data_IF_479487434397
#
_entry.id   IF_479487434397
#
_cell.length_a   1.000
_cell.length_b   1.000
_cell.length_c   1.000
_cell.angle_alpha   90.00
_cell.angle_beta   90.00
_cell.angle_gamma   90.00
#
_symmetry.space_group_name_H-M   'P 1'
#
loop_
_entity.id
_entity.type
_entity.pdbx_description
1 polymer ?
#
# COMPACT_ATOMS: atom_id res chain seq x y z
N UNK A 1 36.40 -40.39 -29.91
CA UNK A 1 36.15 -41.53 -29.42
C UNK A 1 35.93 -42.67 -30.36
N UNK A 2 36.70 -43.75 -30.13
CA UNK A 2 36.44 -45.16 -30.73
C UNK A 2 35.49 -46.05 -29.93
N UNK A 3 34.52 -46.15 -30.81
CA UNK A 3 33.23 -46.86 -29.91
C UNK A 3 33.58 -47.43 -29.19
N UNK A 4 34.53 -48.52 -28.76
CA UNK A 4 35.22 -49.02 -27.99
C UNK A 4 34.94 -48.52 -26.44
N UNK A 5 35.63 -47.07 -26.65
CA UNK A 5 35.88 -46.09 -25.50
C UNK A 5 35.06 -45.63 -25.24
N UNK A 6 33.77 -45.48 -26.52
CA UNK A 6 32.46 -44.58 -25.67
C UNK A 6 31.66 -45.56 -25.39
N UNK A 7 31.53 -47.20 -25.00
CA UNK A 7 30.76 -47.67 -24.63
C UNK A 7 31.14 -47.91 -23.80
N UNK A 8 32.63 -48.19 -23.44
CA UNK A 8 33.18 -48.15 -21.78
C UNK A 8 32.86 -46.85 -20.60
N UNK A 9 32.89 -45.74 -21.48
CA UNK A 9 32.71 -44.33 -20.51
C UNK A 9 31.41 -44.15 -20.51
N UNK A 10 30.49 -44.53 -21.45
CA UNK A 10 28.79 -44.88 -21.33
C UNK A 10 28.49 -45.79 -19.90
N UNK A 11 29.31 -47.01 -19.70
CA UNK A 11 29.01 -47.84 -18.95
C UNK A 11 29.47 -47.59 -17.45
N UNK A 12 30.27 -46.75 -17.74
CA UNK A 12 30.81 -46.07 -16.33
C UNK A 12 29.69 -44.85 -15.67
N UNK A 13 29.83 -44.12 -16.85
CA UNK A 13 28.72 -43.38 -16.77
C UNK A 13 27.30 -43.63 -15.88
N UNK A 14 26.81 -44.26 -16.73
CA UNK A 14 25.50 -45.18 -16.57
C UNK A 14 26.02 -45.81 -14.83
N UNK A 15 26.72 -46.49 -14.31
CA UNK A 15 26.88 -47.39 -12.79
C UNK A 15 26.95 -45.78 -12.18
N UNK A 16 27.45 -44.61 -12.12
CA UNK A 16 27.75 -43.32 -11.04
C UNK A 16 26.39 -42.52 -11.67
N UNK A 17 25.54 -42.61 -12.16
CA UNK A 17 24.24 -41.99 -12.37
C UNK A 17 23.44 -43.21 -11.47
N UNK A 18 23.60 -44.25 -11.53
CA UNK A 18 22.90 -45.05 -10.84
C UNK A 18 22.92 -44.91 -9.28
N UNK A 19 24.01 -44.78 -9.05
CA UNK A 19 24.59 -44.59 -7.73
C UNK A 19 24.61 -43.32 -6.81
N UNK A 20 23.91 -42.51 -7.21
CA UNK A 20 22.98 -41.05 -7.24
C UNK A 20 21.84 -41.08 -6.50
N UNK A 21 21.53 -39.59 -5.53
CA UNK A 21 20.74 -39.89 -4.93
C UNK A 21 19.79 -39.35 -5.84
N UNK A 22 18.31 -39.42 -5.80
CA UNK A 22 17.33 -38.83 -7.00
C UNK A 22 17.53 -37.13 -7.06
N UNK A 23 17.80 -36.46 -5.74
CA UNK A 23 17.63 -35.10 -6.24
C UNK A 23 19.10 -34.72 -6.68
N UNK A 24 20.40 -35.52 -6.96
CA UNK A 24 21.25 -35.43 -7.25
C UNK A 24 21.40 -36.22 -8.67
N UNK A 25 20.37 -37.36 -9.28
CA UNK A 25 19.72 -36.78 -10.68
C UNK A 25 19.31 -35.99 -11.05
N UNK A 26 18.38 -35.25 -10.79
CA UNK A 26 17.51 -34.57 -11.28
C UNK A 26 18.26 -33.24 -11.50
N UNK A 27 19.48 -33.10 -10.81
CA UNK A 27 20.42 -31.85 -10.98
C UNK A 27 21.48 -32.56 -11.86
N UNK A 28 21.77 -33.36 -12.31
CA UNK A 28 22.67 -33.87 -12.93
C UNK A 28 21.99 -34.10 -14.42
N UNK A 29 20.73 -34.43 -14.35
CA UNK A 29 19.66 -34.31 -15.48
C UNK A 29 20.08 -33.01 -16.19
N UNK A 30 19.30 -32.18 -15.17
CA UNK A 30 19.11 -30.48 -15.23
C UNK A 30 20.67 -29.41 -16.42
N UNK A 31 21.36 -30.22 -15.86
CA UNK A 31 22.63 -29.87 -16.14
C UNK A 31 23.14 -29.77 -17.41
N UNK A 32 22.87 -31.76 -17.83
CA UNK A 32 22.53 -32.25 -19.19
C UNK A 32 21.83 -31.68 -20.26
N UNK A 33 20.75 -31.76 -19.73
CA UNK A 33 20.18 -30.22 -20.52
C UNK A 33 20.65 -28.84 -20.93
N UNK A 34 20.90 -28.54 -19.93
CA UNK A 34 21.35 -27.11 -20.21
C UNK A 34 22.45 -26.79 -21.08
N UNK A 35 23.61 -28.19 -21.01
CA UNK A 35 24.84 -28.42 -21.73
C UNK A 35 24.54 -28.71 -23.45
N UNK A 36 22.99 -29.05 -23.45
CA UNK A 36 22.87 -30.40 -24.63
C UNK A 36 22.54 -29.20 -25.72
N UNK A 37 22.74 -29.14 -26.95
CA UNK A 37 22.14 -28.08 -28.21
C UNK A 37 20.74 -28.82 -28.57
N UNK A 38 20.41 -28.20 -29.40
CA UNK A 38 18.81 -28.67 -30.12
C UNK A 38 18.66 -29.95 -30.59
N UNK A 39 19.82 -30.82 -31.08
CA UNK A 39 19.96 -31.68 -31.99
C UNK A 39 20.18 -32.74 -30.99
N UNK A 40 20.49 -32.51 -29.47
CA UNK A 40 20.80 -33.43 -28.39
C UNK A 40 19.54 -33.64 -28.01
N UNK A 41 19.00 -32.64 -27.72
CA UNK A 41 17.56 -32.66 -26.62
C UNK A 41 16.34 -33.02 -27.83
N UNK A 42 16.44 -32.75 -28.92
CA UNK A 42 15.49 -33.47 -29.92
C UNK A 42 15.85 -35.32 -30.18
N UNK A 43 16.91 -35.70 -29.87
CA UNK A 43 17.50 -37.29 -29.91
C UNK A 43 16.91 -37.90 -28.61
N UNK A 44 17.45 -37.17 -27.28
CA UNK A 44 16.41 -37.27 -25.92
C UNK A 44 15.15 -37.78 -26.07
N UNK A 45 14.51 -36.23 -26.41
CA UNK A 45 13.02 -36.47 -26.98
C UNK A 45 12.48 -37.65 -26.96
N UNK A 46 13.26 -38.02 -28.13
CA UNK A 46 12.42 -38.78 -28.81
C UNK A 46 12.93 -40.36 -28.49
N UNK A 47 14.35 -40.68 -28.23
CA UNK A 47 14.35 -41.84 -27.02
C UNK A 47 13.52 -42.20 -25.80
N UNK A 48 13.95 -41.02 -25.08
CA UNK A 48 13.37 -40.64 -23.68
C UNK A 48 11.32 -40.81 -24.05
N UNK A 49 10.86 -41.26 -24.96
CA UNK A 49 9.57 -40.93 -25.07
C UNK A 49 8.88 -41.80 -24.77
N UNK A 50 9.52 -43.32 -24.45
CA UNK A 50 9.03 -44.69 -23.68
C UNK A 50 9.06 -43.92 -21.90
N UNK A 51 9.89 -43.20 -21.47
CA UNK A 51 10.09 -42.72 -19.86
C UNK A 51 8.88 -41.75 -19.59
N UNK A 52 8.77 -40.75 -20.99
CA UNK A 52 8.12 -39.24 -20.60
C UNK A 52 6.66 -40.07 -20.23
N UNK A 53 6.33 -40.50 -21.29
CA UNK A 53 4.85 -41.45 -21.38
C UNK A 53 4.13 -41.67 -20.14
N UNK A 54 5.26 -41.59 -18.81
CA UNK A 54 4.54 -41.51 -17.72
C UNK A 54 4.12 -40.50 -17.20
N UNK A 55 3.49 -39.55 -18.19
CA UNK A 55 2.64 -38.60 -17.70
C UNK A 55 1.36 -38.20 -16.78
N UNK A 56 2.32 -38.30 -15.66
CA UNK A 56 1.55 -38.95 -14.40
C UNK A 56 0.26 -38.17 -14.07
N UNK A 57 -0.35 -37.25 -14.51
CA UNK A 57 -1.76 -36.86 -14.63
C UNK A 57 -2.96 -37.05 -15.44
N UNK A 58 -2.26 -37.79 -16.80
CA UNK A 58 -2.94 -39.02 -17.44
C UNK A 58 -3.01 -40.22 -16.48
N UNK A 59 -2.60 -40.39 -15.54
CA UNK A 59 -2.75 -41.96 -15.07
C UNK A 59 -3.95 -41.55 -13.69
N UNK A 60 -4.03 -39.88 -13.49
CA UNK A 60 -4.51 -39.42 -12.29
C UNK A 60 -6.37 -39.06 -12.45
N UNK A 61 -7.37 -39.69 -11.51
CA UNK A 61 -8.18 -39.16 -11.78
C UNK A 61 -8.28 -37.60 -11.92
N UNK A 62 -9.21 -36.53 -12.89
CA UNK A 62 -9.35 -35.68 -12.67
C UNK A 62 -9.08 -34.82 -11.56
N UNK A 63 -10.14 -34.68 -10.18
CA UNK A 63 -9.82 -34.51 -8.86
C UNK A 63 -8.88 -34.22 -8.13
N UNK A 64 -8.32 -35.42 -8.63
CA UNK A 64 -6.68 -35.95 -7.69
C UNK A 64 -5.94 -35.04 -8.94
N UNK A 65 -5.88 -34.66 -10.34
CA UNK A 65 -4.90 -34.03 -10.93
C UNK A 65 -5.19 -32.39 -10.24
N UNK A 66 -6.46 -32.26 -10.09
CA UNK A 66 -6.25 -30.78 -9.60
C UNK A 66 -6.33 -30.43 -8.40
N UNK A 67 -5.96 -31.14 -7.64
CA UNK A 67 -5.68 -31.24 -6.05
C UNK A 67 -4.36 -31.24 -6.12
N UNK A 68 -3.60 -31.61 -7.24
CA UNK A 68 -1.97 -31.71 -7.09
C UNK A 68 -1.53 -30.31 -8.21
N UNK A 69 -2.35 -29.94 -8.61
CA UNK A 69 -1.96 -28.52 -9.23
C UNK A 69 -2.01 -26.86 -8.64
N UNK A 70 -3.27 -27.32 -7.78
CA UNK A 70 -2.76 -26.52 -6.34
C UNK A 70 -1.91 -26.05 -5.59
N UNK A 71 -0.75 -27.06 -5.43
CA UNK A 71 0.42 -27.08 -5.24
C UNK A 71 1.81 -26.47 -5.94
N UNK A 72 1.13 -26.35 -7.58
CA UNK A 72 2.20 -26.24 -8.33
C UNK A 72 2.26 -24.39 -8.52
N UNK A 73 4.02 -23.39 -8.24
CA UNK A 73 3.46 -22.64 -8.68
C UNK A 73 3.56 -22.17 -9.65
N UNK A 74 2.21 -21.28 -9.91
CA UNK A 74 2.00 -20.21 -11.31
C UNK A 74 3.09 -20.46 -12.69
N UNK A 75 4.33 -20.26 -12.29
CA UNK A 75 5.43 -19.89 -13.52
C UNK A 75 5.77 -21.47 -13.66
N UNK A 76 5.50 -22.70 -12.78
CA UNK A 76 5.17 -24.32 -13.12
C UNK A 76 4.22 -24.51 -14.04
N UNK A 77 3.40 -23.97 -13.62
CA UNK A 77 1.78 -24.26 -14.60
C UNK A 77 1.89 -23.59 -15.79
N UNK A 78 2.38 -22.35 -16.19
CA UNK A 78 2.52 -22.01 -17.34
C UNK A 78 3.51 -22.53 -17.90
N UNK A 79 4.48 -23.32 -17.64
CA UNK A 79 5.54 -23.93 -18.29
C UNK A 79 4.94 -25.05 -18.93
N UNK A 80 4.39 -25.97 -18.04
CA UNK A 80 3.65 -27.18 -17.98
C UNK A 80 2.42 -26.90 -19.10
N UNK A 81 2.00 -25.91 -19.50
CA UNK A 81 1.17 -25.46 -20.49
C UNK A 81 1.84 -25.44 -21.91
N UNK A 82 2.90 -25.30 -21.65
CA UNK A 82 3.57 -24.68 -23.09
C UNK A 82 4.15 -26.11 -23.74
N UNK A 83 4.78 -27.57 -22.70
CA UNK A 83 5.49 -28.69 -23.48
C UNK A 83 4.71 -29.77 -23.25
N UNK A 84 3.21 -29.39 -23.07
CA UNK A 84 2.05 -30.62 -23.27
C UNK A 84 1.05 -30.11 -23.57
N UNK A 85 0.10 -30.09 -24.16
CA UNK A 85 -0.71 -29.89 -24.66
C UNK A 85 -1.98 -30.48 -24.06
N UNK A 86 -1.82 -31.64 -23.42
CA UNK A 86 -2.81 -32.31 -22.21
C UNK A 86 -2.53 -30.92 -21.47
N UNK A 87 -1.56 -31.14 -20.29
CA UNK A 87 -1.47 -29.98 -19.24
C UNK A 87 -2.26 -28.79 -19.50
N UNK A 88 -1.71 -28.90 -20.81
CA UNK A 88 -2.26 -27.18 -20.98
C UNK A 88 -3.71 -27.36 -20.88
N UNK A 89 -4.66 -28.32 -21.73
CA UNK A 89 -6.17 -29.00 -21.29
C UNK A 89 -6.82 -28.75 -19.59
N UNK A 90 -5.82 -30.02 -18.98
CA UNK A 90 -5.89 -30.25 -18.01
C UNK A 90 -6.09 -28.25 -17.13
N UNK A 91 -4.75 -27.86 -17.14
CA UNK A 91 -4.36 -26.63 -16.26
C UNK A 91 -5.74 -25.62 -17.07
N UNK A 92 -5.66 -25.43 -18.40
CA UNK A 92 -6.62 -24.17 -18.57
C UNK A 92 -8.23 -24.68 -17.92
N UNK A 93 -8.42 -25.81 -18.16
CA UNK A 93 -9.86 -26.26 -17.31
C UNK A 93 -10.34 -26.04 -15.62
N UNK A 94 -8.94 -25.53 -14.86
CA UNK A 94 -8.95 -26.12 -13.88
C UNK A 94 -8.80 -24.43 -13.06
N UNK A 95 -10.36 -24.12 -12.74
CA UNK A 95 -11.01 -22.84 -12.63
C UNK A 95 -9.97 -22.52 -11.12
N UNK A 96 -9.75 -23.22 -10.04
CA UNK A 96 -9.18 -23.20 -8.67
C UNK A 96 -7.79 -23.15 -8.74
N UNK A 97 -7.62 -23.18 -9.57
CA UNK A 97 -6.28 -23.03 -9.57
C UNK A 97 -5.66 -21.83 -10.35
N UNK A 98 -6.56 -21.44 -10.99
CA UNK A 98 -6.20 -19.90 -11.69
C UNK A 98 -6.47 -18.86 -10.62
N UNK A 99 -7.75 -19.17 -9.76
CA UNK A 99 -7.96 -18.72 -8.87
C UNK A 99 -7.18 -18.32 -7.77
N UNK A 100 -6.09 -19.41 -7.37
CA UNK A 100 -5.63 -19.39 -6.16
C UNK A 100 -4.25 -18.80 -6.79
N UNK A 101 -4.13 -18.77 -8.25
CA UNK A 101 -2.86 -18.27 -8.77
C UNK A 101 -3.10 -16.22 -8.77
N UNK A 102 -4.05 -16.29 -8.98
CA UNK A 102 -4.79 -15.07 -8.79
C UNK A 102 -4.69 -14.26 -7.62
N UNK A 103 -4.85 -15.39 -6.43
CA UNK A 103 -5.28 -14.40 -5.10
C UNK A 103 -3.89 -14.34 -4.45
N UNK A 104 -2.66 -15.56 -4.96
CA UNK A 104 -1.37 -15.38 -4.63
C UNK A 104 -0.49 -14.04 -5.05
N UNK A 105 -1.59 -13.55 -6.28
CA UNK A 105 -0.66 -12.12 -6.61
C UNK A 105 -0.98 -10.92 -5.86
N UNK A 106 -2.34 -11.22 -4.96
CA UNK A 106 -3.03 -10.28 -3.81
C UNK A 106 -3.90 -9.82 -5.28
N UNK A 107 -4.62 -10.56 -6.27
CA UNK A 107 -5.86 -10.28 -7.33
C UNK A 107 -7.13 -10.41 -6.40
N UNK A 108 -7.91 -9.85 -6.00
CA UNK A 108 -9.55 -10.67 -6.28
C UNK A 108 -10.07 -11.26 -6.67
N UNK A 109 -10.63 -12.23 -5.76
CA UNK A 109 -11.38 -13.10 -6.38
C UNK A 109 -13.12 -13.09 -6.38
N UNK A 110 -13.48 -13.18 -7.54
CA UNK A 110 -15.10 -13.53 -7.50
C UNK A 110 -15.23 -15.06 -7.73
N UNK A 111 -15.66 -15.70 -6.65
CA UNK A 111 -15.92 -17.27 -6.37
C UNK A 111 -17.18 -17.42 -6.96
N UNK A 112 -17.72 -16.68 -7.72
CA UNK A 112 -18.77 -16.83 -8.39
C UNK A 112 -19.06 -16.90 -9.80
N UNK A 113 -17.82 -16.31 -10.08
CA UNK A 113 -17.11 -17.00 -11.51
C UNK A 113 -16.16 -17.83 -11.71
N UNK A 114 -17.37 -19.01 -12.33
CA UNK A 114 -16.28 -20.37 -12.67
C UNK A 114 -15.59 -20.67 -14.02
N UNK A 115 -14.83 -19.45 -14.35
CA UNK A 115 -14.56 -19.68 -15.51
C UNK A 115 -12.69 -19.88 -15.49
N UNK A 116 -12.63 -20.85 -15.95
CA UNK A 116 -10.83 -21.11 -15.56
C UNK A 116 -9.76 -20.47 -16.80
N UNK A 117 -10.94 -20.04 -17.87
CA UNK A 117 -10.19 -19.46 -19.41
C UNK A 117 -9.94 -17.43 -18.94
N UNK A 118 -11.36 -17.25 -17.72
CA UNK A 118 -11.64 -15.84 -17.48
C UNK A 118 -10.31 -15.72 -16.65
N UNK A 119 -10.52 -16.08 -15.54
CA UNK A 119 -9.12 -16.74 -14.10
C UNK A 119 -7.51 -16.61 -14.67
N UNK A 120 -7.26 -17.44 -15.90
CA UNK A 120 -5.85 -17.22 -16.61
C UNK A 120 -5.47 -16.32 -17.51
N UNK A 121 -6.79 -15.12 -17.90
CA UNK A 121 -6.43 -13.96 -18.08
C UNK A 121 -6.39 -12.98 -17.32
N UNK A 122 -6.99 -12.68 -16.39
CA UNK A 122 -6.83 -12.23 -15.19
C UNK A 122 -5.62 -12.52 -14.66
N UNK A 123 -4.99 -13.90 -14.16
CA UNK A 123 -3.92 -13.88 -14.21
C UNK A 123 -2.64 -13.39 -14.80
N UNK A 124 -2.73 -13.30 -15.79
CA UNK A 124 -1.60 -13.31 -17.20
C UNK A 124 -1.55 -11.07 -17.58
N UNK A 125 -2.88 -10.73 -17.13
CA UNK A 125 -3.00 -9.29 -16.80
C UNK A 125 -2.15 -8.77 -15.53
N UNK A 126 -2.76 -9.86 -14.34
CA UNK A 126 -1.83 -9.53 -13.42
C UNK A 126 -0.24 -9.25 -13.28
N UNK A 127 0.28 -10.49 -13.63
CA UNK A 127 1.35 -10.58 -14.24
C UNK A 127 2.46 -9.03 -14.72
N UNK A 128 1.51 -9.13 -16.11
CA UNK A 128 1.71 -7.76 -16.93
C UNK A 128 1.67 -6.53 -15.58
N UNK A 129 0.97 -6.41 -14.82
CA UNK A 129 0.77 -5.13 -14.05
C UNK A 129 2.23 -5.54 -13.26
N UNK A 130 2.43 -6.56 -12.79
CA UNK A 130 3.40 -6.88 -11.64
C UNK A 130 4.76 -6.54 -12.30
N UNK A 131 5.30 -6.51 -13.46
CA UNK A 131 6.36 -6.48 -14.34
C UNK A 131 6.30 -4.92 -14.91
N UNK A 132 5.32 -4.02 -15.02
CA UNK A 132 5.08 -2.48 -15.13
C UNK A 132 5.94 -2.13 -13.82
N UNK A 133 4.90 -2.80 -12.53
CA UNK A 133 5.21 -2.14 -11.48
C UNK A 133 6.79 -2.05 -11.03
N UNK A 134 8.03 -3.21 -11.86
CA UNK A 134 9.26 -3.73 -11.66
C UNK A 134 9.98 -2.47 -12.13
N UNK A 135 8.92 -2.61 -13.67
CA UNK A 135 9.90 -2.00 -14.75
C UNK A 135 9.79 -0.42 -15.14
N UNK A 136 9.31 0.07 -14.00
CA UNK A 136 9.09 1.70 -14.01
C UNK A 136 8.23 2.52 -15.43
N UNK A 137 7.37 1.10 -15.57
CA UNK A 137 6.37 1.56 -16.92
C UNK A 137 4.88 1.58 -16.23
N UNK A 138 4.34 1.26 -15.11
CA UNK A 138 3.09 1.54 -14.20
C UNK A 138 2.30 2.83 -14.07
N UNK A 139 3.29 4.00 -14.07
CA UNK A 139 3.08 5.01 -13.77
C UNK A 139 3.31 6.13 -14.94
N UNK A 140 2.81 7.47 -14.51
CA UNK A 140 3.16 8.10 -15.24
C UNK A 140 2.81 9.50 -14.28
N UNK A 141 3.77 10.85 -14.93
CA UNK A 141 3.70 12.49 -13.90
C UNK A 141 2.97 13.21 -14.59
N UNK A 142 2.24 13.76 -13.95
CA UNK A 142 1.66 15.49 -13.85
C UNK A 142 1.70 16.12 -12.98
N UNK A 143 1.49 17.83 -13.14
CA UNK A 143 1.57 18.76 -12.29
C UNK A 143 0.44 19.58 -12.71
N UNK A 144 0.18 20.11 -11.07
CA UNK A 144 -0.67 21.46 -10.93
C UNK A 144 -0.07 22.74 -10.73
N UNK A 145 -0.69 23.30 -11.29
CA UNK A 145 -0.04 24.71 -11.20
C UNK A 145 -0.57 25.79 -11.13
N UNK A 146 -0.62 26.60 -10.19
CA UNK A 146 -1.77 28.26 -9.83
C UNK A 146 -2.00 28.20 -8.36
N UNK A 147 -1.11 28.14 -7.59
CA UNK A 147 -0.69 28.55 -6.05
C UNK A 147 0.80 29.20 -6.46
N UNK A 148 0.58 30.73 -5.66
CA UNK A 148 1.42 31.56 -5.87
C UNK A 148 2.87 31.73 -4.57
N UNK A 149 2.28 30.45 -3.93
CA UNK A 149 3.44 30.62 -2.59
C UNK A 149 3.66 28.93 -2.19
N UNK A 150 4.12 28.76 -1.05
CA UNK A 150 4.28 27.40 -1.35
C UNK A 150 2.91 26.50 -0.35
N UNK A 151 3.14 25.74 -1.05
CA UNK A 151 1.91 24.22 -0.27
C UNK A 151 2.14 23.64 0.66
N UNK A 152 1.34 23.69 1.81
CA UNK A 152 1.94 23.03 2.99
C UNK A 152 0.98 21.81 3.42
N UNK A 153 -0.24 22.03 2.94
CA UNK A 153 -1.56 20.76 3.13
C UNK A 153 -2.13 20.30 1.57
N UNK A 154 -1.79 19.05 1.77
CA UNK A 154 -2.82 18.19 0.81
C UNK A 154 -3.44 17.14 1.28
N UNK A 155 -4.73 16.99 0.71
CA UNK A 155 -5.88 15.68 1.04
C UNK A 155 -6.26 15.38 -0.58
N UNK A 156 -6.46 14.01 -0.68
CA UNK A 156 -7.23 13.79 -1.67
C UNK A 156 -8.60 12.53 -1.02
N UNK A 157 -9.41 12.41 -1.96
CA UNK A 157 -10.97 12.15 -1.90
C UNK A 157 -11.60 11.80 -3.09
N UNK A 158 -11.63 10.69 -3.61
CA UNK A 158 -12.72 10.80 -4.47
C UNK A 158 -12.30 11.18 -5.55
N UNK A 159 -11.04 10.80 -6.47
CA UNK A 159 -10.36 11.70 -7.79
C UNK A 159 -10.37 13.11 -7.41
N UNK A 160 -10.63 13.87 -6.27
CA UNK A 160 -10.32 15.17 -6.23
C UNK A 160 -8.97 15.69 -4.94
N UNK A 161 -8.04 16.44 -5.24
CA UNK A 161 -6.96 17.20 -4.65
C UNK A 161 -7.55 18.26 -4.24
N UNK A 162 -7.57 18.06 -2.45
CA UNK A 162 -7.15 19.83 -1.80
C UNK A 162 -5.68 19.90 -2.17
N UNK A 163 -5.80 21.69 -2.10
CA UNK A 163 -4.27 21.80 -1.32
C UNK A 163 -4.29 22.87 -0.91
N UNK A 164 -3.86 23.33 0.52
CA UNK A 164 -3.60 24.60 0.97
C UNK A 164 -1.99 25.23 0.90
N UNK A 165 -2.28 26.28 0.81
CA UNK A 165 -0.85 27.29 0.47
C UNK A 165 -0.82 28.34 1.41
N UNK A 166 0.38 29.21 1.68
CA UNK A 166 0.97 30.05 2.43
C UNK A 166 0.27 31.50 1.36
N UNK A 167 -0.03 31.37 0.11
CA UNK A 167 -0.73 32.59 -0.86
C UNK A 167 -2.37 32.76 0.24
N UNK A 168 -2.82 32.20 1.34
CA UNK A 168 -3.93 32.23 1.89
C UNK A 168 -5.11 31.56 0.70
N UNK A 169 -4.62 30.60 0.19
CA UNK A 169 -5.75 30.52 -0.32
C UNK A 169 -5.50 28.54 -0.26
N UNK A 170 -6.90 27.80 -0.65
CA UNK A 170 -7.45 26.44 -0.71
C UNK A 170 -7.69 26.18 -1.78
N UNK A 171 -7.51 25.42 -2.90
CA UNK A 171 -7.71 24.67 -3.94
C UNK A 171 -8.32 23.64 -4.17
N UNK A 172 -9.38 22.98 -4.92
CA UNK A 172 -9.85 22.14 -5.02
C UNK A 172 -9.74 21.77 -6.74
N UNK A 173 -8.74 20.20 -7.01
CA UNK A 173 -8.44 20.27 -8.30
C UNK A 173 -9.54 18.83 -8.55
N UNK A 174 -9.56 18.62 -10.12
CA UNK A 174 -10.28 17.14 -10.51
C UNK A 174 -8.54 16.69 -11.07
N UNK A 175 -8.22 15.69 -10.45
CA UNK A 175 -6.79 15.02 -10.47
C UNK A 175 -7.11 14.66 -12.24
N UNK A 176 -7.92 14.14 -12.62
CA UNK A 176 -8.15 13.75 -13.69
C UNK A 176 -8.45 14.43 -15.32
N UNK A 177 -8.29 16.33 -14.99
CA UNK A 177 -8.77 16.75 -15.64
C UNK A 177 -7.30 17.84 -15.25
N UNK A 178 -7.32 17.62 -14.27
CA UNK A 178 -5.85 19.05 -13.89
C UNK A 178 -6.81 20.26 -13.56
N UNK A 179 -7.96 20.37 -13.62
CA UNK A 179 -8.78 21.42 -13.83
C UNK A 179 -8.90 22.08 -12.07
N UNK A 180 -9.11 23.64 -11.43
CA UNK A 180 -9.06 23.92 -10.65
C UNK A 180 -10.49 24.40 -10.54
N UNK A 181 -11.34 23.15 -9.45
CA UNK A 181 -12.65 23.11 -9.55
C UNK A 181 -12.95 24.53 -8.52
N UNK A 182 -12.25 24.82 -7.43
CA UNK A 182 -12.94 26.15 -6.50
C UNK A 182 -11.76 26.49 -6.37
N UNK A 183 -11.55 27.93 -6.27
CA UNK A 183 -10.06 28.48 -5.01
C UNK A 183 -10.91 29.59 -4.09
N UNK A 184 -10.81 28.73 -3.10
CA UNK A 184 -11.12 29.96 -2.13
C UNK A 184 -9.87 30.51 -1.11
N UNK A 185 -10.11 31.93 -1.08
CA UNK A 185 -9.32 32.75 -0.24
C UNK A 185 -9.86 32.37 1.10
N UNK A 186 -8.65 31.65 1.91
CA UNK A 186 -8.89 31.28 3.40
C UNK A 186 -7.92 32.01 4.21
N UNK A 187 -7.85 31.57 5.46
CA UNK A 187 -6.29 31.98 6.15
C UNK A 187 -4.99 30.97 6.07
N UNK A 188 -3.86 30.81 6.63
CA UNK A 188 -3.11 29.87 6.05
C UNK A 188 -3.51 28.60 6.20
N UNK A 189 -3.09 27.66 5.17
CA UNK A 189 -3.15 26.27 5.38
C UNK A 189 -1.86 25.62 5.69
N UNK A 190 -1.69 24.51 7.31
CA UNK A 190 -0.61 24.08 7.84
C UNK A 190 -1.39 22.70 7.52
N UNK A 191 -2.85 22.27 7.43
CA UNK A 191 -3.71 21.07 7.42
C UNK A 191 -5.11 21.38 6.59
N UNK A 192 -5.39 20.52 5.63
CA UNK A 192 -6.89 20.51 5.12
C UNK A 192 -7.20 19.30 5.13
N UNK A 193 -8.67 19.08 5.01
CA UNK A 193 -9.72 18.10 4.55
C UNK A 193 -11.11 18.74 4.43
N UNK A 194 -11.67 17.98 3.25
CA UNK A 194 -12.67 18.60 2.73
C UNK A 194 -13.81 17.65 2.10
N UNK A 195 -15.42 17.77 1.73
CA UNK A 195 -16.17 16.61 1.18
C UNK A 195 -16.50 17.50 0.49
N UNK A 196 -17.54 17.30 -0.42
CA UNK A 196 -18.41 17.59 -1.70
C UNK A 196 -18.85 19.19 -1.19
N UNK A 197 -19.07 19.30 -0.03
CA UNK A 197 -19.70 21.06 0.35
C UNK A 197 -18.89 21.68 1.52
N UNK A 198 -18.07 21.35 1.99
CA UNK A 198 -17.14 22.01 3.12
C UNK A 198 -15.41 21.55 3.04
N UNK A 199 -14.93 22.88 3.44
CA UNK A 199 -13.08 22.48 3.58
C UNK A 199 -13.33 23.27 4.78
N UNK A 200 -12.35 22.16 5.17
CA UNK A 200 -11.96 22.09 6.58
C UNK A 200 -10.57 22.49 6.88
N UNK A 201 -10.05 23.74 7.24
CA UNK A 201 -8.28 24.27 7.21
C UNK A 201 -7.74 24.41 8.80
N UNK A 202 -6.85 23.78 8.91
CA UNK A 202 -6.04 23.83 10.31
C UNK A 202 -4.90 24.86 10.13
N UNK A 203 -4.59 26.11 10.61
CA UNK A 203 -3.55 27.27 10.28
C UNK A 203 -2.46 27.12 10.80
N UNK A 204 -1.80 27.78 10.48
CA UNK A 204 -0.15 27.99 11.13
C UNK A 204 -0.28 29.77 12.34
N UNK A 205 -1.72 30.06 11.96
CA UNK A 205 -2.42 31.13 13.03
C UNK A 205 -3.33 30.49 14.40
N UNK A 206 -2.56 29.73 14.33
CA UNK A 206 -3.45 28.87 15.81
C UNK A 206 -4.91 28.25 15.46
N UNK A 207 -5.62 28.68 14.13
CA UNK A 207 -7.05 28.65 14.38
C UNK A 207 -7.07 27.57 13.79
N UNK A 208 -8.58 26.72 13.44
CA UNK A 208 -9.21 26.20 12.60
C UNK A 208 -10.30 27.09 11.94
N UNK A 209 -10.51 26.19 10.75
CA UNK A 209 -11.92 26.77 9.71
C UNK A 209 -12.75 25.81 9.16
N UNK A 210 -13.73 26.45 8.78
CA UNK A 210 -14.76 25.32 7.90
C UNK A 210 -14.98 26.58 6.70
N UNK A 211 -15.19 26.10 5.99
CA UNK A 211 -15.54 26.97 4.58
C UNK A 211 -16.64 25.88 3.79
N UNK A 212 -17.66 27.00 2.86
CA UNK A 212 -18.10 25.98 2.01
C UNK A 212 -17.56 26.35 0.59
N UNK A 213 -17.63 25.50 -0.02
CA UNK A 213 -17.24 25.40 -1.99
C UNK A 213 -17.92 26.32 -2.75
N UNK A 214 -19.43 26.47 -2.67
CA UNK A 214 -20.11 27.39 -3.34
C UNK A 214 -20.26 28.58 -3.30
N UNK A 215 -20.06 29.23 -1.78
CA UNK A 215 -20.54 30.42 -1.58
C UNK A 215 -18.45 31.10 -1.13
N UNK A 216 -17.25 30.47 -0.91
CA UNK A 216 -16.50 30.64 -0.59
C UNK A 216 -16.49 30.94 0.97
N UNK A 217 -17.65 30.98 1.42
CA UNK A 217 -17.91 31.83 2.69
C UNK A 217 -17.51 31.19 3.83
N UNK A 218 -17.04 31.37 5.41
CA UNK A 218 -15.96 30.92 6.10
C UNK A 218 -17.54 30.65 7.15
N UNK A 219 -17.91 29.50 7.76
CA UNK A 219 -19.17 29.16 7.66
C UNK A 219 -18.84 28.75 9.55
N UNK A 220 -17.70 28.41 9.73
CA UNK A 220 -16.90 28.21 11.29
C UNK A 220 -15.47 28.65 11.75
N UNK A 221 -15.20 29.20 12.57
CA UNK A 221 -13.96 29.52 13.16
C UNK A 221 -13.38 29.38 14.26
N UNK A 222 -12.45 28.39 14.70
CA UNK A 222 -12.50 27.94 15.70
C UNK A 222 -11.26 28.35 16.14
N UNK A 223 -11.38 28.59 17.77
CA UNK A 223 -10.03 29.30 18.69
C UNK A 223 -10.03 29.06 19.77
N UNK A 224 -8.74 28.45 20.30
CA UNK A 224 -8.38 27.91 21.35
C UNK A 224 -7.16 27.30 21.83
N UNK A 225 -6.81 27.17 20.40
CA UNK A 225 -5.49 26.52 20.28
C UNK A 225 -4.48 27.61 20.39
N UNK A 226 -3.24 27.70 21.15
CA UNK A 226 -1.64 28.67 21.29
C UNK A 226 -0.73 28.23 20.31
N UNK A 227 -0.63 27.44 19.54
CA UNK A 227 0.08 26.73 18.71
C UNK A 227 -0.67 26.47 17.23
N UNK A 228 0.62 26.34 16.13
CA UNK A 228 -0.23 25.87 14.90
C UNK A 228 -0.76 24.70 14.90
N UNK A 229 -1.90 24.89 13.63
CA UNK A 229 -2.36 23.51 13.72
C UNK A 229 -1.90 22.52 12.72
N UNK A 230 -1.76 21.58 13.02
CA UNK A 230 -1.09 20.66 12.41
C UNK A 230 -1.82 19.39 11.23
N UNK A 231 -2.59 19.15 12.04
CA UNK A 231 -3.94 18.11 11.37
C UNK A 231 -4.94 18.28 12.07
N UNK A 232 -5.98 18.01 11.01
CA UNK A 232 -7.69 18.36 11.34
C UNK A 232 -8.37 16.98 10.94
N UNK A 233 -9.06 16.50 11.64
CA UNK A 233 -9.96 15.43 10.91
C UNK A 233 -11.32 15.76 11.13
N UNK A 234 -12.61 15.56 10.82
CA UNK A 234 -14.14 15.44 11.54
C UNK A 234 -14.97 14.54 10.98
N UNK A 235 -16.29 14.70 11.68
CA UNK A 235 -17.18 13.62 11.19
C UNK A 235 -18.31 14.36 11.88
N UNK A 236 -19.18 14.41 10.86
CA UNK A 236 -20.83 15.08 10.71
C UNK A 236 -21.47 14.48 11.55
N UNK A 237 -21.58 12.47 11.30
CA UNK A 237 -22.57 12.31 11.95
C UNK A 237 -22.13 12.52 13.64
N UNK A 238 -21.25 12.46 14.27
CA UNK A 238 -21.17 13.16 15.86
C UNK A 238 -20.99 14.69 16.02
N UNK A 239 -21.15 15.48 15.20
CA UNK A 239 -20.70 16.76 15.13
C UNK A 239 -19.62 17.19 15.98
N UNK A 240 -18.83 16.28 15.23
CA UNK A 240 -17.51 16.67 16.08
C UNK A 240 -15.69 17.11 14.56
N UNK A 241 -14.99 17.83 15.54
CA UNK A 241 -13.67 18.16 14.70
C UNK A 241 -12.82 17.89 15.71
N UNK A 242 -11.93 17.18 15.01
CA UNK A 242 -10.77 17.45 16.36
C UNK A 242 -9.41 18.10 15.19
N UNK A 243 -8.57 18.51 16.36
CA UNK A 243 -7.39 18.97 15.67
C UNK A 243 -6.52 18.99 16.81
N UNK A 244 -5.02 18.29 16.06
CA UNK A 244 -3.54 18.57 16.78
C UNK A 244 -2.61 19.91 16.44
N UNK A 245 -1.96 20.27 17.33
CA UNK A 245 -1.50 21.60 17.54
C UNK A 245 0.21 21.70 18.12
N UNK A 246 0.72 22.75 17.39
CA UNK A 246 1.90 23.06 18.34
C UNK A 246 2.29 23.13 19.62
N UNK A 247 1.04 23.70 20.10
CA UNK A 247 0.85 23.69 21.47
C UNK A 247 0.51 22.38 22.43
N UNK A 248 1.15 20.77 21.91
CA UNK A 248 0.97 19.87 22.30
C UNK A 248 -0.19 19.02 23.19
N UNK A 249 -1.41 19.81 22.30
CA UNK A 249 -2.82 19.66 22.65
C UNK A 249 -3.88 18.70 21.42
N UNK A 250 -4.58 17.88 21.46
CA UNK A 250 -5.32 18.00 21.17
C UNK A 250 -7.31 18.21 21.30
N UNK A 251 -7.60 19.12 20.22
CA UNK A 251 -8.83 20.01 20.51
C UNK A 251 -9.90 19.27 19.84
N UNK A 252 -11.08 19.11 20.79
CA UNK A 252 -12.38 18.72 20.13
C UNK A 252 -13.05 19.35 20.31
N UNK A 253 -13.86 19.91 19.07
CA UNK A 253 -14.95 20.69 18.69
C UNK A 253 -16.04 20.60 18.39
N UNK A 254 -17.60 20.98 18.72
CA UNK A 254 -18.38 21.01 18.50
C UNK A 254 -18.29 21.53 16.41
N UNK A 255 -18.89 20.52 15.65
CA UNK A 255 -18.52 21.31 14.34
C UNK A 255 -18.96 21.98 14.03
N UNK A 256 -20.68 22.07 14.04
CA UNK A 256 -21.89 22.98 13.75
C UNK A 256 -21.80 24.75 14.63
N UNK A 257 -21.77 24.34 15.88
CA UNK A 257 -21.65 25.25 16.53
C UNK A 257 -20.18 26.41 17.07
N UNK A 258 -19.18 25.91 16.60
CA UNK A 258 -17.87 26.01 16.63
C UNK A 258 -16.80 26.32 17.57
N UNK A 259 -17.72 25.77 18.63
CA UNK A 259 -17.19 25.92 20.22
C UNK A 259 -16.32 24.63 20.46
N UNK A 260 -14.86 24.62 21.55
CA UNK A 260 -14.33 23.78 22.27
C UNK A 260 -14.80 23.16 22.86
N UNK A 261 -15.44 21.90 23.00
CA UNK A 261 -15.49 20.65 23.99
C UNK A 261 -15.20 20.25 24.74
N UNK A 262 -13.40 19.85 24.31
CA UNK A 262 -12.44 19.88 24.90
C UNK A 262 -11.09 19.85 24.76
N UNK A 263 -10.07 19.76 25.70
CA UNK A 263 -8.59 19.65 25.08
C UNK A 263 -7.93 18.65 26.04
N UNK A 264 -7.79 17.65 25.32
CA UNK A 264 -6.90 16.38 25.62
C UNK A 264 -5.58 16.74 25.80
N UNK A 265 -4.50 16.81 26.43
CA UNK A 265 -3.59 16.95 27.10
C UNK A 265 -2.69 15.64 27.44
N UNK A 266 -1.72 16.23 27.11
CA UNK A 266 -0.38 14.55 27.60
C UNK A 266 0.44 14.41 26.58
N UNK A 267 0.39 14.58 25.45
CA UNK A 267 1.67 14.61 24.78
C UNK A 267 2.68 15.49 24.76
N UNK A 268 3.69 15.37 24.84
CA UNK A 268 5.44 16.48 25.57
C UNK A 268 6.14 17.14 23.91
N UNK A 269 5.51 17.02 22.88
CA UNK A 269 5.64 17.55 21.44
C UNK A 269 4.61 17.11 20.73
N UNK A 270 4.81 18.45 19.66
CA UNK A 270 3.82 18.69 18.80
C UNK A 270 2.76 17.52 18.20
N UNK A 271 1.46 17.89 18.44
CA UNK A 271 0.80 16.69 17.34
C UNK A 271 1.03 16.77 16.26
N UNK A 272 1.38 16.10 15.44
CA UNK A 272 1.47 15.96 14.42
C UNK A 272 0.64 15.71 13.40
N UNK A 273 -0.44 14.42 14.06
CA UNK A 273 -1.06 13.88 13.29
C UNK A 273 -2.34 13.71 14.14
N UNK A 274 -4.00 13.97 14.00
CA UNK A 274 -4.95 12.77 14.13
C UNK A 274 -5.52 12.42 13.62
N UNK A 275 -6.60 11.30 13.58
CA UNK A 275 -6.95 10.32 12.80
C UNK A 275 -8.22 10.57 13.49
N UNK A 276 -9.47 10.06 13.53
CA UNK A 276 -11.15 10.49 13.55
C UNK A 276 -11.65 8.70 12.56
N UNK A 277 -11.46 7.81 13.23
CA UNK A 277 -12.11 6.10 12.09
C UNK A 277 -12.82 5.55 13.46
N UNK A 278 -13.82 4.64 12.92
CA UNK A 278 -14.37 3.68 13.30
C UNK A 278 -13.34 2.36 13.60
N UNK A 279 -13.28 1.47 14.89
CA UNK A 279 -13.06 0.64 14.71
C UNK A 279 -13.89 -0.59 14.27
N UNK A 280 -12.77 -1.61 13.48
CA UNK A 280 -13.58 -2.95 12.91
C UNK A 280 -13.32 -3.72 13.83
N UNK A 281 -12.69 -3.93 14.82
CA UNK A 281 -12.71 -4.77 15.73
C UNK A 281 -12.91 -4.80 17.33
N UNK A 282 -13.31 -5.77 17.59
CA UNK A 282 -13.57 -5.89 18.88
C UNK A 282 -12.35 -5.57 19.40
N UNK A 283 -11.99 -4.72 20.29
CA UNK A 283 -10.69 -4.56 21.57
C UNK A 283 -11.32 -4.63 23.25
N UNK A 284 -10.18 -4.53 24.07
CA UNK A 284 -10.35 -4.70 25.63
C UNK A 284 -11.88 -3.52 25.78
N UNK A 285 -11.71 -2.10 25.37
CA UNK A 285 -12.22 -0.74 25.60
C UNK A 285 -13.74 -0.51 24.07
N UNK A 286 -13.87 -0.94 23.42
CA UNK A 286 -14.20 -0.88 22.33
C UNK A 286 -14.92 -1.76 21.27
N UNK A 287 -16.38 -1.81 20.81
CA UNK A 287 -17.17 -2.07 19.95
C UNK A 287 -16.95 -2.04 18.45
N UNK A 288 -16.89 -2.90 17.70
CA UNK A 288 -17.36 -2.58 15.90
C UNK A 288 -17.93 -1.21 15.82
N UNK A 289 -17.45 -0.74 15.12
CA UNK A 289 -18.78 1.04 15.24
C UNK A 289 -18.09 1.84 15.90
N UNK A 290 -17.18 1.92 16.93
CA UNK A 290 -16.78 2.42 17.59
C UNK A 290 -15.71 3.74 17.15
N UNK A 291 -16.45 4.64 17.55
CA UNK A 291 -15.24 5.81 16.94
C UNK A 291 -13.79 6.19 17.76
N UNK A 292 -13.10 6.02 17.36
CA UNK A 292 -11.58 5.83 17.74
C UNK A 292 -10.55 7.57 17.28
N UNK A 293 -10.17 7.97 18.20
CA UNK A 293 -9.69 8.69 18.05
C UNK A 293 -7.94 8.43 18.48
N UNK A 294 -6.97 8.95 17.32
CA UNK A 294 -5.61 8.13 17.52
C UNK A 294 -4.72 10.28 17.64
N UNK A 295 -3.90 10.27 18.21
CA UNK A 295 -2.70 11.28 17.99
C UNK A 295 -1.75 10.86 18.37
N UNK A 296 -1.06 11.67 17.26
CA UNK A 296 0.60 11.01 17.54
C UNK A 296 1.27 12.67 17.23
N UNK A 297 2.08 12.28 18.32
CA UNK A 297 3.37 13.11 18.33
C UNK A 297 4.78 12.40 17.81
N UNK A 298 6.17 12.75 17.72
CA UNK A 298 7.44 12.33 17.60
C UNK A 298 7.63 11.35 18.46
N UNK A 299 7.19 11.00 19.33
CA UNK A 299 7.67 9.62 20.31
C UNK A 299 6.58 8.82 20.49
N UNK A 300 4.93 9.06 20.52
CA UNK A 300 4.28 8.38 21.31
C UNK A 300 2.65 8.91 19.92
N UNK A 301 2.30 7.14 20.01
CA UNK A 301 0.32 7.67 19.72
C UNK A 301 -0.12 7.27 20.46
N UNK A 302 -1.05 8.54 20.89
CA UNK A 302 -2.24 7.90 21.88
C UNK A 302 -3.48 7.79 20.97
N UNK A 303 -4.21 7.04 22.19
CA UNK A 303 -5.59 6.71 21.94
C UNK A 303 -6.45 7.32 22.50
N UNK A 304 -7.73 7.69 22.83
CA UNK A 304 -8.34 8.35 22.96
C UNK A 304 -9.95 7.91 22.42
N UNK A 305 -10.77 7.68 23.64
CA UNK A 305 -12.16 7.78 23.87
C UNK A 305 -13.38 8.69 22.94
N UNK A 306 -13.77 8.17 21.84
CA UNK A 306 -14.52 9.42 21.39
C UNK A 306 -16.55 8.89 21.91
N UNK A 307 -17.02 9.25 22.79
CA UNK A 307 -18.46 8.82 23.06
C UNK A 307 -18.89 10.25 23.76
N UNK A 308 -20.34 9.46 24.10
CA UNK A 308 -21.23 10.69 24.56
C UNK A 308 -20.27 11.57 25.91
N UNK A 309 -19.68 10.43 26.98
CA UNK A 309 -19.22 11.30 28.18
C UNK A 309 -18.12 11.69 27.65
N UNK A 310 -17.40 13.03 27.64
CA UNK A 310 -15.98 13.83 27.42
C UNK A 310 -15.64 13.17 28.42
N UNK A 311 -14.87 11.95 29.29
CA UNK A 311 -13.86 11.69 29.89
C UNK A 311 -12.81 11.30 29.34
N UNK A 312 -11.84 12.12 29.39
CA UNK A 312 -10.55 12.33 28.56
C UNK A 312 -9.55 12.09 29.16
N UNK A 313 -9.40 10.77 29.92
CA UNK A 313 -8.10 9.47 29.94
C UNK A 313 -7.86 9.19 28.50
N UNK A 314 -6.34 9.47 28.15
CA UNK A 314 -5.42 8.44 27.45
C UNK A 314 -5.48 6.95 27.89
N UNK A 315 -6.19 6.35 27.02
CA UNK A 315 -6.63 4.99 26.71
C UNK A 315 -5.66 3.72 26.99
N UNK A 316 -4.59 4.35 25.62
CA UNK A 316 -3.43 3.82 25.69
C UNK A 316 -2.65 4.66 24.76
N UNK A 317 -1.33 4.71 25.37
CA UNK A 317 0.06 5.26 24.75
C UNK A 317 1.07 4.12 23.94
N UNK A 318 1.23 4.19 23.17
CA UNK A 318 1.96 3.63 22.65
C UNK A 318 3.41 4.18 21.55
N UNK A 319 4.36 3.49 21.83
CA UNK A 319 5.51 4.07 21.72
C UNK A 319 6.61 2.72 21.25
N UNK A 320 7.56 3.14 20.13
CA UNK A 320 8.53 2.54 19.48
C UNK A 320 9.66 1.66 20.38
N UNK A 321 9.86 2.54 21.67
CA UNK A 321 10.86 2.63 22.55
C UNK A 321 10.74 3.68 23.36
N UNK A 322 11.50 3.01 24.55
CA UNK A 322 11.80 4.44 25.72
C UNK A 322 13.02 4.85 25.19
N UNK A 323 13.62 5.03 24.06
CA UNK A 323 15.15 5.95 23.72
C UNK A 323 14.23 6.92 22.54
N UNK A 324 14.19 7.96 23.53
CA UNK A 324 14.22 9.30 22.00
C UNK A 324 14.82 9.71 21.31
N UNK A 325 15.92 8.86 20.95
CA UNK A 325 16.89 9.02 19.61
C UNK A 325 15.87 8.30 18.73
N UNK A 326 14.91 7.22 18.66
CA UNK A 326 14.07 6.82 17.43
C UNK A 326 12.66 7.87 17.36
N UNK A 327 12.61 8.35 16.87
CA UNK A 327 11.58 9.14 15.95
C UNK A 327 10.42 8.50 15.26
N UNK A 328 9.14 8.39 15.53
CA UNK A 328 8.18 8.43 14.64
C UNK A 328 8.00 9.04 13.77
N UNK A 329 7.51 8.64 12.15
CA UNK A 329 7.61 9.81 11.43
C UNK A 329 6.08 10.41 11.26
N UNK A 330 5.49 11.43 10.44
CA UNK A 330 4.01 12.01 10.42
C UNK A 330 3.34 10.88 9.96
N UNK A 331 3.03 10.19 9.72
CA UNK A 331 2.22 9.33 8.84
C UNK A 331 2.06 8.38 9.86
N UNK A 332 0.91 8.47 9.95
CA UNK A 332 -0.13 7.59 10.65
C UNK A 332 -1.00 6.95 9.79
N UNK A 333 -1.22 5.56 9.46
CA UNK A 333 -2.28 4.62 9.14
C UNK A 333 -2.84 4.23 10.30
N UNK A 334 -4.58 3.90 9.62
CA UNK A 334 -5.30 2.97 10.81
C UNK A 334 -6.83 2.30 9.76
N UNK A 335 -6.65 1.78 9.54
CA UNK A 335 -7.50 0.51 8.72
C UNK A 335 -8.76 0.25 9.75
N UNK A 336 -8.94 0.31 10.92
CA UNK A 336 -9.77 -0.12 11.81
C UNK A 336 -9.19 -1.18 12.89
N UNK A 337 -8.13 -2.15 12.06
CA UNK A 337 -7.58 -2.64 12.93
C UNK A 337 -6.03 -3.66 13.09
N UNK A 338 -5.21 -2.59 12.39
CA UNK A 338 -4.36 -2.25 12.58
C UNK A 338 -3.71 -0.94 12.76
N UNK A 339 -2.73 -0.53 13.66
CA UNK A 339 -2.27 0.93 13.64
C UNK A 339 -0.91 1.06 13.03
N UNK A 340 -0.14 1.63 11.73
CA UNK A 340 1.08 1.30 11.26
C UNK A 340 1.20 3.05 11.34
N UNK A 341 2.92 2.76 11.79
CA UNK A 341 3.60 4.05 11.58
C UNK A 341 5.04 3.60 11.64
N UNK A 342 6.12 4.51 10.62
CA UNK A 342 7.25 4.17 10.71
C UNK A 342 8.18 5.17 11.34
N UNK A 343 9.50 4.42 11.41
CA UNK A 343 10.61 5.07 12.30
C UNK A 343 11.63 4.70 11.45
N UNK A 344 12.59 4.92 12.06
CA UNK A 344 14.25 5.34 11.18
C UNK A 344 14.49 3.51 11.24
N UNK A 345 14.32 2.56 12.15
CA UNK A 345 14.13 1.20 12.22
C UNK A 345 13.22 0.73 11.34
N UNK A 346 12.45 0.80 10.97
CA UNK A 346 11.23 -0.04 10.04
C UNK A 346 9.98 0.41 10.26
N UNK A 347 8.78 -0.49 9.68
CA UNK A 347 7.16 0.28 9.91
C UNK A 347 7.01 -0.63 11.14
N UNK A 348 6.15 -0.33 11.77
CA UNK A 348 5.61 -0.77 13.01
C UNK A 348 4.24 -1.48 12.83
N UNK A 349 4.31 -2.48 13.27
CA UNK A 349 1.99 -3.04 12.77
C UNK A 349 1.78 -2.88 14.27
N UNK A 350 1.00 -2.27 14.60
CA UNK A 350 0.04 -2.38 16.16
C UNK A 350 -1.14 -3.00 16.20
N UNK A 351 -1.49 -4.28 16.76
CA UNK A 351 -2.68 -4.55 16.78
C UNK A 351 -3.85 -3.91 17.65
N UNK A 352 -4.66 -3.39 16.70
CA UNK A 352 -5.47 -2.68 17.57
C UNK A 352 -6.35 -2.98 19.01
N UNK A 353 -6.66 -4.48 18.92
CA UNK A 353 -7.14 -5.19 19.77
C UNK A 353 -6.60 -5.54 20.92
N UNK A 354 -5.53 -5.97 20.94
CA UNK A 354 -4.48 -5.79 22.42
C UNK A 354 -3.36 -5.21 22.41
N UNK A 355 -3.12 -4.04 21.20
CA UNK A 355 -2.34 -2.44 21.43
C UNK A 355 -1.16 -3.17 20.95
N UNK A 356 -0.86 -4.24 21.11
CA UNK A 356 1.04 -5.17 20.85
C UNK A 356 1.36 -4.75 20.08
N UNK A 357 2.87 -4.87 19.23
CA UNK A 357 3.95 -4.74 18.01
C UNK A 357 3.17 -6.13 17.55
N UNK A 358 2.77 -6.17 16.54
CA UNK A 358 2.48 -7.43 15.67
C UNK A 358 4.27 -8.04 15.28
N UNK A 359 4.27 -6.71 14.35
CA UNK A 359 5.89 -7.04 13.76
C UNK A 359 6.42 -5.46 13.42
N UNK A 360 7.75 -5.98 13.19
CA UNK A 360 8.41 -4.62 13.11
C UNK A 360 8.76 -5.07 11.62
N UNK A 361 8.45 -4.49 10.32
CA UNK A 361 8.88 -4.63 8.84
C UNK A 361 10.34 -3.66 9.05
N UNK A 362 11.53 -4.25 8.38
CA UNK A 362 12.81 -3.75 8.32
C UNK A 362 13.04 -3.87 7.25
N UNK A 363 13.77 -2.85 6.69
CA UNK A 363 14.19 -2.49 5.61
C UNK A 363 15.96 -2.17 5.24
N UNK A 364 16.38 -2.99 5.22
CA UNK A 364 17.97 -3.11 5.54
C UNK A 364 18.52 -1.87 4.16
N UNK A 365 17.37 -2.79 3.03
CA UNK A 365 18.66 -2.20 1.85
C UNK A 365 18.60 -0.33 2.20
N UNK A 366 17.60 -0.38 2.23
CA UNK A 366 16.40 1.39 2.13
C UNK A 366 16.73 1.66 3.61
N UNK A 367 17.51 2.73 4.02
CA UNK A 367 17.57 3.52 5.51
C UNK A 367 16.32 4.30 5.23
N UNK A 368 15.51 4.73 6.35
CA UNK A 368 14.26 6.16 6.80
C UNK A 368 13.28 6.16 5.73
N UNK A 369 12.90 4.95 5.43
CA UNK A 369 11.39 4.73 4.29
C UNK A 369 10.49 5.12 5.10
N UNK A 370 9.72 6.34 5.01
CA UNK A 370 8.51 6.97 5.19
C UNK A 370 7.39 5.90 4.47
N UNK A 371 6.41 5.80 5.62
CA UNK A 371 4.91 5.80 5.47
C UNK A 371 3.89 5.80 5.01
N UNK A 372 3.47 6.28 3.58
CA UNK A 372 2.83 6.85 2.85
C UNK A 372 1.50 6.42 2.63
N UNK A 373 1.43 4.98 2.50
CA UNK A 373 -0.06 4.00 2.77
C UNK A 373 0.69 2.93 3.15
N UNK A 374 -0.81 1.78 3.64
CA UNK A 374 -0.87 0.61 4.27
C UNK A 374 -1.80 0.00 3.57
N UNK A 375 -2.11 -1.56 3.04
CA UNK A 375 -3.21 -2.37 3.32
C UNK A 375 -2.60 -3.67 3.20
N UNK A 376 -3.74 -4.75 3.07
CA UNK A 376 -3.71 -5.94 2.66
C UNK A 376 -1.83 -6.92 2.34
N UNK A 377 -2.11 -6.23 0.63
CA UNK A 377 -0.85 -6.86 0.02
C UNK A 377 0.39 -6.08 0.25
N UNK A 378 0.04 -4.66 -0.48
CA UNK A 378 1.05 -3.84 -0.31
C UNK A 378 1.13 -2.44 0.44
N UNK A 379 2.51 -2.23 0.64
CA UNK A 379 2.56 -0.81 1.57
C UNK A 379 3.40 0.34 0.29
N UNK A 380 2.79 1.82 0.24
CA UNK A 380 3.40 2.49 -0.56
C UNK A 380 4.25 3.23 0.70
N UNK A 381 5.64 3.29 0.31
CA UNK A 381 6.83 4.14 0.95
C UNK A 381 7.86 5.21 0.50
N UNK A 382 7.92 5.97 0.69
CA UNK A 382 8.74 6.67 -0.08
C UNK A 382 10.06 7.33 0.78
N UNK A 383 11.43 7.97 0.09
CA UNK A 383 12.26 8.92 0.76
C UNK A 383 12.60 10.15 0.28
N UNK A 384 13.43 10.50 -0.05
CA UNK A 384 13.51 12.16 -0.78
C UNK A 384 13.47 12.09 -2.44
N UNK A 385 13.76 10.50 -2.57
CA UNK A 385 14.39 10.39 -3.95
C UNK A 385 13.96 9.38 -4.94
N UNK A 386 13.14 8.52 -4.14
CA UNK A 386 12.08 7.40 -4.99
C UNK A 386 10.75 7.11 -3.81
N UNK A 387 9.46 6.91 -4.55
CA UNK A 387 8.23 6.13 -4.48
C UNK A 387 8.80 4.41 -4.26
N UNK A 388 8.03 4.05 -3.18
CA UNK A 388 8.88 2.42 -2.68
C UNK A 388 7.25 1.45 -3.21
N UNK A 389 7.10 0.54 -3.49
CA UNK A 389 6.13 -0.28 -3.60
C UNK A 389 6.61 -1.76 -2.56
N UNK A 390 6.24 -2.27 -1.37
CA UNK A 390 6.78 -2.98 -0.61
C UNK A 390 5.43 -4.28 -1.01
N UNK A 391 5.60 -5.40 -1.23
CA UNK A 391 4.94 -6.75 -0.69
C UNK A 391 4.87 -7.00 0.78
N UNK A 392 4.04 -7.25 1.22
CA UNK A 392 3.63 -7.35 2.73
C UNK A 392 3.87 -8.60 2.87
N UNK A 393 3.71 -9.78 2.44
CA UNK A 393 3.84 -11.03 1.83
C UNK A 393 5.29 -11.60 2.17
N UNK A 394 6.21 -10.91 1.23
CA UNK A 394 7.40 -11.16 1.35
C UNK A 394 8.31 -10.51 1.98
N UNK A 395 7.96 -9.18 2.39
CA UNK A 395 8.63 -7.99 2.98
C UNK A 395 9.43 -7.61 2.09
N UNK A 396 9.93 -7.38 0.83
CA UNK A 396 10.62 -6.91 -0.14
C UNK A 396 10.10 -5.85 -0.93
N UNK A 397 11.22 -5.10 -1.79
CA UNK A 397 10.64 -4.00 -2.36
C UNK A 397 10.56 -4.11 -3.82
N UNK A 398 9.40 -4.18 -4.33
CA UNK A 398 9.06 -4.77 -5.89
C UNK A 398 9.18 -3.69 -6.36
N UNK A 399 9.44 -2.21 -6.38
CA UNK A 399 8.79 -1.69 -7.33
C UNK A 399 10.06 -0.15 -6.49
N UNK A 400 10.94 0.71 -7.49
CA UNK A 400 11.30 1.66 -7.18
C UNK A 400 10.38 2.69 -8.00
N UNK A 401 10.17 3.68 -7.90
CA UNK A 401 9.66 5.03 -8.81
C UNK A 401 10.51 6.61 -8.45
N UNK A 402 11.17 6.79 -9.89
CA UNK A 402 12.27 8.19 -9.00
C UNK A 402 11.24 9.24 -9.05
N UNK A 403 11.38 9.86 -7.79
CA UNK A 403 10.96 11.65 -7.51
C UNK A 403 11.30 12.47 -7.82
N UNK A 404 11.39 13.55 -8.62
CA UNK A 404 12.11 14.75 -8.54
C UNK A 404 12.74 15.22 -7.05
N UNK A 405 13.12 16.35 -6.94
CA UNK A 405 13.59 16.80 -5.76
C UNK A 405 12.62 17.45 -5.23
N UNK A 406 12.18 17.34 -4.13
CA UNK A 406 11.10 18.30 -3.35
C UNK A 406 11.20 18.43 -1.98
N UNK A 407 10.57 19.30 -1.77
CA UNK A 407 10.74 19.71 0.39
C UNK A 407 9.95 18.96 0.96
N UNK A 408 11.21 17.63 1.55
CA UNK A 408 10.12 17.00 2.90
C UNK A 408 9.82 18.27 3.74
N UNK A 409 8.71 17.76 4.49
CA UNK A 409 7.86 19.01 5.94
C UNK A 409 8.31 17.85 6.81
N UNK A 410 8.82 18.09 8.07
CA UNK A 410 8.97 17.69 9.15
C UNK A 410 7.62 16.85 9.62
N UNK A 411 5.93 17.54 9.11
CA UNK A 411 4.86 17.34 9.49
C UNK A 411 4.03 16.45 8.63
N UNK A 412 5.00 16.23 7.68
CA UNK A 412 4.23 15.31 6.63
C UNK A 412 3.44 15.80 6.15
N UNK A 413 2.56 17.20 6.33
CA UNK A 413 1.80 17.74 5.33
C UNK A 413 1.70 17.61 3.79
N UNK A 414 2.91 17.85 3.18
CA UNK A 414 3.33 18.58 2.15
C UNK A 414 3.51 17.47 1.18
N UNK A 415 2.98 16.29 1.28
CA UNK A 415 2.86 14.67 0.63
C UNK A 415 2.02 14.12 0.61
N UNK A 416 0.93 12.98 0.12
CA UNK A 416 0.50 12.16 0.72
C UNK A 416 0.04 10.84 -0.74
N UNK A 417 -0.57 9.88 0.04
CA UNK A 417 -0.83 8.80 -0.95
C UNK A 417 -2.19 9.10 -1.39
N UNK A 418 -2.39 8.99 -2.74
CA UNK A 418 -3.84 8.85 -3.09
C UNK A 418 -5.06 7.88 -3.05
N UNK A 419 -5.10 7.43 -3.90
CA UNK A 419 -6.14 6.47 -4.15
C UNK A 419 -5.24 5.36 -3.30
N UNK A 420 -5.94 4.35 -1.64
CA UNK A 420 -5.02 3.15 -1.22
C UNK A 420 -5.64 1.64 -1.32
N UNK A 421 -7.07 1.95 -1.94
CA UNK A 421 -7.33 0.69 -2.41
C UNK A 421 -6.78 -0.43 -2.89
N UNK A 422 -5.95 -0.11 -3.50
CA UNK A 422 -5.01 -0.86 -4.60
C UNK A 422 -4.26 -1.33 -3.66
N UNK A 423 -3.34 -1.25 -2.41
CA UNK A 423 -2.86 -2.00 -1.58
C UNK A 423 -3.14 -2.96 -0.63
N UNK A 424 -4.82 -3.23 -0.98
CA UNK A 424 -5.29 -4.39 -0.72
C UNK A 424 -5.24 -5.50 -1.40
N UNK A 425 -4.24 -5.10 -2.55
CA UNK A 425 -4.79 -6.12 -3.83
C UNK A 425 -5.16 -5.26 -4.87
N UNK A 426 -4.74 -5.62 -5.97
CA UNK A 426 -5.18 -5.25 -7.40
C UNK A 426 -6.07 -6.10 -7.95
N UNK A 427 -7.15 -5.40 -8.04
CA UNK A 427 -8.78 -5.98 -8.12
C UNK A 427 -8.66 -6.08 -10.09
N UNK A 428 -8.08 -5.49 -10.74
CA UNK A 428 -8.14 -5.05 -11.76
C UNK A 428 -8.89 -3.54 -12.58
N UNK A 429 -9.70 -3.20 -11.43
CA UNK A 429 -10.41 -1.93 -11.48
C UNK A 429 -9.96 -0.64 -10.51
N UNK A 430 -9.14 -0.94 -9.59
CA UNK A 430 -8.68 0.14 -8.76
C UNK A 430 -7.46 0.34 -9.31
N UNK A 431 -6.52 0.07 -9.75
CA UNK A 431 -5.01 -0.17 -10.34
C UNK A 431 -5.33 1.74 -11.44
N UNK A 432 -6.21 2.71 -11.00
CA UNK A 432 -6.54 3.81 -12.03
C UNK A 432 -6.17 5.02 -10.31
N UNK A 433 -6.24 6.26 -11.16
CA UNK A 433 -5.71 7.81 -10.46
C UNK A 433 -4.83 7.85 -10.05
N UNK A 434 -4.72 8.92 -8.79
CA UNK A 434 -3.38 8.90 -7.99
C UNK A 434 -2.85 8.24 -7.20
N UNK A 435 -1.70 8.05 -7.15
CA UNK A 435 -0.90 7.27 -6.37
C UNK A 435 0.09 7.63 -5.20
N UNK A 436 0.79 9.54 -5.70
CA UNK A 436 1.40 10.11 -5.03
C UNK A 436 1.08 11.52 -5.14
N UNK A 437 1.00 12.55 -4.52
CA UNK A 437 1.12 13.63 -4.84
C UNK A 437 2.36 14.63 -3.72
N UNK A 438 2.63 15.53 -4.11
CA UNK A 438 3.89 16.22 -3.64
C UNK A 438 3.70 17.28 -3.99
N UNK A 439 4.17 18.75 -3.08
CA UNK A 439 4.48 20.26 -3.40
C UNK A 439 5.64 20.18 -3.87
N UNK A 440 6.01 20.86 -4.60
CA UNK A 440 7.22 21.26 -5.29
C UNK A 440 7.87 22.36 -4.60
N UNK A 441 9.23 23.06 -5.50
CA UNK A 441 10.21 24.24 -4.69
C UNK A 441 8.96 25.17 -5.21
N UNK A 442 9.06 25.00 -6.44
CA UNK A 442 8.46 26.06 -7.04
C UNK A 442 7.32 26.07 -7.28
N UNK A 443 6.09 25.77 -6.21
CA UNK A 443 4.68 25.56 -5.65
C UNK A 443 4.19 25.35 -6.55
N UNK A 444 3.98 24.08 -7.37
CA UNK A 444 3.82 23.29 -8.08
C UNK A 444 3.20 22.21 -7.23
N UNK A 445 2.41 21.17 -7.47
CA UNK A 445 1.86 19.91 -7.14
C UNK A 445 2.69 18.95 -8.15
N UNK A 446 3.25 17.85 -7.57
CA UNK A 446 3.90 16.69 -8.65
C UNK A 446 2.47 15.89 -8.32
N UNK A 447 2.24 14.79 -9.53
CA UNK A 447 1.23 13.95 -9.81
C UNK A 447 1.98 13.05 -9.69
N UNK A 448 1.91 11.92 -8.94
CA UNK A 448 2.25 9.92 -9.93
C UNK A 448 1.41 9.82 -10.04
N UNK A 449 0.68 9.39 -11.08
CA UNK A 449 -0.54 8.40 -11.58
C UNK A 449 0.08 7.05 -12.03
N UNK A 450 -1.61 6.49 -11.88
CA UNK A 450 -1.56 4.77 -12.61
C UNK A 450 -2.03 5.40 -14.35
N UNK A 451 -0.79 4.83 -14.90
CA UNK A 451 -1.34 5.08 -16.09
C UNK A 451 -2.70 3.58 -16.95
N UNK A 452 -3.30 4.32 -17.68
CA UNK A 452 -4.56 3.73 -18.09
C UNK A 452 -4.60 2.48 -18.93
N UNK A 453 -3.98 2.38 -19.39
CA UNK A 453 -3.48 1.26 -20.43
C UNK A 453 -2.13 0.09 -20.19
N UNK A 454 -2.07 -0.31 -19.04
CA UNK A 454 -1.53 -1.36 -18.15
C UNK A 454 -1.76 -2.15 -19.35
#
# INVERSE_FOLDING_TARGET
>A
MERKDFETWLDNISVTFLSLTDLQKNETLDHLISLSGAVQLRHLSNNLETLLKRDFLKLLPLELSFYLLKWLDPQTLLTCCLVSKQWNKVISACTEVWQTACKNLGWQIDDSVQDALHWKKVYLKAILRMKQLEDHEAFETSSLIGHSARVYALYYKDGLLCTGSDDLSAKLWDVSTGQCVYGIQTHTCAAVKFDEQKLVTGSFDNTVACWEWSSGARTQHFRGHTGAVFSVDYSDELDILVSGSADFAVKVWALSAGTCLNTLTGHTEWVTKVVLQQCKVKSLLHSPGDYILLSADKYEIKIWPIGREINCKCLKTLSVSEDRSICLQPRLHFDGKYIVCSSALGLYQWDFASYDILRVIKTPEVANLALLGFGDVFALLFDNHYLYIMDLRTESLISRWPLPEYRKSKRGSSFLAGEASWLNGLDGHNDTGLVFATSMPDHSIHLVLWKEHG
#
